data_IF_158353810496
#
_entry.id   IF_158353810496
#
_cell.length_a   1.000
_cell.length_b   1.000
_cell.length_c   1.000
_cell.angle_alpha   90.00
_cell.angle_beta   90.00
_cell.angle_gamma   90.00
#
_symmetry.space_group_name_H-M   'P 1'
#
loop_
_entity.id
_entity.type
_entity.pdbx_description
1 polymer ?
#
# COMPACT_ATOMS: atom_id res chain seq x y z
N UNK A 1 -46.61 48.20 32.27
CA UNK A 1 -47.26 47.12 31.94
C UNK A 1 -46.06 46.38 32.70
N UNK A 2 -46.48 45.37 34.02
CA UNK A 2 -45.31 44.33 33.88
C UNK A 2 -45.93 42.58 33.75
N UNK A 3 -44.99 42.04 33.42
CA UNK A 3 -45.03 40.48 33.40
C UNK A 3 -43.94 39.81 32.79
N UNK A 4 -42.99 38.87 32.89
CA UNK A 4 -42.62 37.99 33.74
C UNK A 4 -42.03 36.76 32.98
N UNK A 5 -40.99 36.56 33.38
CA UNK A 5 -40.27 35.05 32.91
C UNK A 5 -40.84 34.29 33.92
N UNK A 6 -40.66 32.79 33.49
CA UNK A 6 -40.28 31.82 34.05
C UNK A 6 -39.04 30.54 33.82
N UNK A 7 -38.27 30.10 34.78
CA UNK A 7 -37.79 29.46 34.28
C UNK A 7 -38.38 28.30 33.98
N UNK A 8 -37.25 26.74 33.57
CA UNK A 8 -38.05 25.32 34.01
C UNK A 8 -36.29 24.16 34.10
N UNK A 9 -36.71 23.65 34.98
CA UNK A 9 -35.35 23.28 35.33
C UNK A 9 -36.10 21.41 35.85
N UNK A 10 -34.95 20.55 35.22
CA UNK A 10 -34.13 20.55 34.87
C UNK A 10 -33.41 19.20 34.71
N UNK A 11 -33.16 17.94 34.92
CA UNK A 11 -32.04 17.05 34.94
C UNK A 11 -32.21 15.65 34.44
N UNK A 12 -31.51 14.69 33.90
CA UNK A 12 -31.67 13.14 33.42
C UNK A 12 -29.89 12.69 33.07
N UNK A 13 -29.19 12.27 34.37
CA UNK A 13 -28.11 11.32 33.98
C UNK A 13 -29.33 9.87 33.73
N UNK A 14 -28.80 8.94 33.23
CA UNK A 14 -28.24 8.38 34.31
C UNK A 14 -26.74 7.40 33.70
N UNK A 15 -25.60 7.34 34.70
CA UNK A 15 -24.35 6.00 34.87
C UNK A 15 -25.01 4.97 33.98
N UNK A 16 -24.12 4.37 32.99
CA UNK A 16 -23.82 3.11 32.60
C UNK A 16 -22.40 2.52 33.16
N UNK A 17 -22.26 1.80 34.45
CA UNK A 17 -21.32 0.79 35.06
C UNK A 17 -21.52 -0.40 34.52
N UNK A 18 -20.68 -1.19 33.75
CA UNK A 18 -20.07 -2.51 34.16
C UNK A 18 -18.72 -2.79 33.12
N UNK A 19 -18.19 -3.14 34.13
CA UNK A 19 -16.83 -4.03 33.50
C UNK A 19 -17.42 -5.49 33.88
N UNK A 20 -17.31 -7.08 33.16
CA UNK A 20 -16.24 -7.77 33.81
C UNK A 20 -14.78 -8.33 33.18
N UNK A 21 -14.14 -8.47 34.43
CA UNK A 21 -12.71 -9.30 34.14
C UNK A 21 -13.31 -10.55 33.58
N UNK A 22 -12.33 -11.64 32.82
CA UNK A 22 -12.41 -13.00 32.79
C UNK A 22 -10.56 -13.01 32.21
N UNK A 23 -10.02 -14.13 33.62
CA UNK A 23 -8.61 -14.46 33.15
C UNK A 23 -8.69 -16.60 32.57
N UNK A 24 -7.21 -16.92 32.97
CA UNK A 24 -7.59 -18.33 32.38
C UNK A 24 -7.66 -18.94 30.91
N UNK A 25 -7.08 -20.18 30.47
CA UNK A 25 -5.22 -20.37 31.18
C UNK A 25 -4.55 -20.93 29.43
N UNK A 26 -3.85 -21.62 30.01
CA UNK A 26 -3.32 -22.51 29.02
C UNK A 26 -3.91 -23.59 27.87
N UNK A 27 -3.71 -23.72 26.44
CA UNK A 27 -3.55 -25.04 26.25
C UNK A 27 -1.84 -25.64 25.97
N UNK A 28 -1.62 -27.03 26.03
CA UNK A 28 -0.47 -27.48 25.49
C UNK A 28 -0.02 -27.83 23.98
N UNK A 29 0.69 -28.68 23.55
CA UNK A 29 0.74 -29.85 22.78
C UNK A 29 0.65 -29.55 21.22
N UNK A 30 2.20 -29.16 20.67
CA UNK A 30 2.16 -30.07 19.77
C UNK A 30 3.70 -31.31 19.89
N UNK A 31 3.57 -32.49 19.89
CA UNK A 31 5.06 -33.51 19.78
C UNK A 31 5.38 -34.03 18.47
N UNK A 32 6.41 -33.73 18.03
CA UNK A 32 6.93 -34.61 16.88
C UNK A 32 8.22 -35.46 16.96
N UNK A 33 8.51 -36.34 16.64
CA UNK A 33 9.72 -37.14 16.70
C UNK A 33 10.58 -37.95 14.96
N UNK A 34 11.64 -37.59 15.27
CA UNK A 34 12.23 -38.57 14.71
C UNK A 34 12.17 -39.03 12.92
N UNK A 35 13.08 -38.09 12.36
CA UNK A 35 13.48 -39.24 10.86
C UNK A 35 14.79 -38.69 10.67
N UNK A 36 15.53 -40.05 10.52
CA UNK A 36 17.22 -40.21 10.21
C UNK A 36 17.18 -40.65 8.56
N UNK A 37 17.54 -40.16 8.28
CA UNK A 37 18.63 -40.71 6.78
C UNK A 37 19.12 -39.46 5.76
N UNK A 38 20.58 -40.07 5.53
CA UNK A 38 21.23 -39.44 3.92
C UNK A 38 20.57 -39.31 2.59
N UNK A 39 20.93 -38.53 1.77
CA UNK A 39 21.74 -39.32 0.34
C UNK A 39 21.70 -37.66 -0.71
N UNK A 40 22.65 -37.47 -0.94
CA UNK A 40 22.28 -36.41 -1.82
C UNK A 40 22.74 -36.64 -3.51
N UNK A 41 22.71 -35.43 -4.67
CA UNK A 41 23.02 -35.55 -5.68
C UNK A 41 21.55 -35.51 -6.86
N UNK A 42 21.25 -35.14 -8.06
CA UNK A 42 22.00 -34.26 -9.08
C UNK A 42 21.76 -32.74 -9.16
N UNK A 43 21.75 -32.01 -9.91
CA UNK A 43 21.35 -31.15 -10.75
C UNK A 43 20.67 -31.61 -11.94
N UNK A 44 19.29 -30.79 -12.63
CA UNK A 44 19.97 -30.09 -13.81
C UNK A 44 19.05 -29.09 -14.35
N UNK A 45 20.42 -27.74 -14.36
CA UNK A 45 19.42 -26.83 -15.13
C UNK A 45 18.27 -26.59 -15.91
N UNK A 46 18.18 -25.42 -15.24
CA UNK A 46 17.32 -24.21 -15.81
C UNK A 46 17.36 -22.91 -15.53
N UNK A 47 18.30 -22.34 -16.96
CA UNK A 47 18.94 -21.28 -16.88
C UNK A 47 17.46 -20.36 -17.22
N UNK A 48 17.57 -19.64 -16.10
CA UNK A 48 16.83 -18.31 -15.40
C UNK A 48 18.13 -17.15 -16.58
N UNK A 49 17.91 -16.99 -17.71
CA UNK A 49 18.67 -15.88 -17.95
C UNK A 49 18.02 -14.57 -17.04
N UNK A 50 18.92 -13.75 -16.18
CA UNK A 50 18.66 -12.90 -15.61
C UNK A 50 19.05 -11.68 -16.54
N UNK A 51 18.68 -11.80 -17.71
CA UNK A 51 18.60 -10.48 -18.31
C UNK A 51 18.84 -8.84 -17.73
N UNK A 52 19.86 -8.50 -17.63
CA UNK A 52 20.34 -7.20 -16.79
C UNK A 52 19.94 -6.67 -17.98
N UNK A 53 18.94 -6.02 -18.30
CA UNK A 53 18.23 -5.06 -19.02
C UNK A 53 19.12 -3.73 -18.50
N UNK A 54 19.41 -2.69 -19.25
CA UNK A 54 20.53 -2.22 -18.47
C UNK A 54 19.50 -0.53 -17.78
N UNK A 55 19.34 -0.46 -16.57
CA UNK A 55 18.88 0.32 -16.14
C UNK A 55 19.06 2.17 -16.26
N UNK A 56 19.99 2.31 -17.34
CA UNK A 56 20.51 3.60 -17.60
C UNK A 56 19.29 4.13 -18.83
N UNK A 57 18.63 3.05 -19.71
CA UNK A 57 17.62 3.84 -20.63
C UNK A 57 16.42 4.17 -19.74
N UNK A 58 16.53 3.58 -18.94
CA UNK A 58 14.62 3.91 -18.14
C UNK A 58 14.60 5.31 -17.21
N UNK A 59 15.93 5.85 -16.60
CA UNK A 59 15.72 7.15 -16.20
C UNK A 59 15.67 8.07 -16.74
N UNK A 60 15.75 8.73 -17.97
CA UNK A 60 15.47 9.55 -18.73
C UNK A 60 14.13 9.29 -19.17
N UNK A 61 13.38 8.29 -19.45
CA UNK A 61 12.12 8.62 -19.62
C UNK A 61 11.19 8.98 -18.57
N UNK A 62 11.30 8.50 -17.23
CA UNK A 62 11.16 9.34 -16.02
C UNK A 62 11.21 10.47 -15.64
N UNK A 63 12.50 11.06 -15.82
CA UNK A 63 12.71 12.31 -15.92
C UNK A 63 12.26 13.48 -17.12
N UNK A 64 11.91 13.02 -18.25
CA UNK A 64 10.87 13.43 -19.38
C UNK A 64 9.80 13.41 -18.53
N UNK A 65 9.20 12.54 -18.17
CA UNK A 65 7.81 12.72 -17.59
C UNK A 65 7.85 13.68 -16.37
N UNK A 66 8.65 13.52 -15.52
CA UNK A 66 8.26 14.54 -14.90
C UNK A 66 8.35 15.96 -15.10
N UNK A 67 9.47 16.13 -16.10
CA UNK A 67 9.70 17.52 -16.72
C UNK A 67 8.42 18.46 -17.02
N UNK A 68 7.69 16.84 -18.07
CA UNK A 68 6.21 17.17 -19.12
C UNK A 68 5.30 17.68 -17.86
N UNK A 69 5.19 17.13 -16.74
CA UNK A 69 4.10 16.99 -15.79
C UNK A 69 4.28 17.87 -14.81
N UNK A 70 5.52 17.91 -14.82
CA UNK A 70 5.88 19.23 -13.15
C UNK A 70 5.11 20.39 -13.01
N UNK A 71 4.57 20.78 -14.42
CA UNK A 71 3.63 21.96 -13.86
C UNK A 71 2.24 21.88 -13.72
N UNK A 72 1.62 20.16 -13.80
CA UNK A 72 0.39 20.38 -13.83
C UNK A 72 -0.17 19.06 -11.97
N UNK A 73 0.92 18.32 -11.86
CA UNK A 73 1.47 17.50 -10.92
C UNK A 73 2.01 18.48 -9.91
N UNK A 74 1.66 17.79 -8.36
CA UNK A 74 2.34 18.41 -7.54
C UNK A 74 3.43 17.42 -7.13
N UNK A 75 4.97 17.77 -6.51
CA UNK A 75 5.91 17.50 -5.87
C UNK A 75 5.52 15.66 -5.22
N UNK A 76 4.50 15.69 -4.65
CA UNK A 76 4.31 14.41 -3.65
C UNK A 76 3.53 12.92 -5.06
N UNK A 77 2.82 13.78 -5.67
CA UNK A 77 2.39 13.04 -6.98
C UNK A 77 3.70 12.06 -7.73
N UNK A 78 4.60 13.20 -8.16
CA UNK A 78 5.81 12.98 -9.09
C UNK A 78 6.91 11.87 -7.69
N UNK A 79 7.06 12.51 -6.79
CA UNK A 79 7.38 11.15 -5.78
C UNK A 79 6.54 9.92 -5.70
N UNK A 80 5.35 9.84 -5.75
CA UNK A 80 4.28 8.68 -5.70
C UNK A 80 4.50 8.15 -7.10
N UNK A 81 4.47 8.77 -8.19
CA UNK A 81 5.48 8.11 -9.87
C UNK A 81 6.36 7.73 -9.94
N UNK A 82 7.55 8.16 -9.33
CA UNK A 82 8.73 8.03 -9.11
C UNK A 82 8.77 6.56 -8.54
N UNK A 83 8.55 6.29 -7.12
CA UNK A 83 8.35 5.19 -6.44
C UNK A 83 7.78 4.15 -7.64
N UNK A 84 6.44 4.31 -8.34
CA UNK A 84 5.53 3.56 -8.61
C UNK A 84 6.70 2.61 -10.42
N UNK A 85 6.99 3.86 -10.75
CA UNK A 85 8.21 3.83 -12.18
C UNK A 85 9.06 3.00 -11.77
N UNK A 86 9.67 2.81 -10.66
CA UNK A 86 11.48 2.55 -9.95
C UNK A 86 10.56 0.86 -9.95
N UNK A 87 9.33 0.85 -9.30
CA UNK A 87 8.74 -0.84 -9.22
C UNK A 87 8.08 -0.98 -10.66
N UNK A 88 7.98 -0.75 -11.61
CA UNK A 88 7.65 -1.02 -13.06
C UNK A 88 8.82 -1.36 -13.88
N UNK A 89 8.34 -0.32 -14.54
CA UNK A 89 9.28 0.10 -16.11
C UNK A 89 11.23 0.29 -15.83
N UNK A 90 11.69 0.72 -14.85
CA UNK A 90 12.66 -0.04 -14.11
C UNK A 90 13.32 -1.38 -14.18
N UNK A 91 12.22 -2.56 -13.66
CA UNK A 91 12.30 -3.57 -13.76
C UNK A 91 12.01 -4.50 -15.27
N UNK A 92 11.49 -3.32 -15.87
CA UNK A 92 10.96 -4.03 -17.21
C UNK A 92 9.85 -4.86 -17.42
N UNK A 93 8.79 -4.56 -16.13
CA UNK A 93 7.21 -4.81 -16.08
C UNK A 93 6.52 -3.66 -16.22
N UNK A 94 5.12 -4.11 -16.53
CA UNK A 94 4.01 -2.84 -17.21
C UNK A 94 3.01 -2.56 -15.70
N UNK A 95 2.76 -3.91 -14.98
CA UNK A 95 2.45 -3.99 -13.36
C UNK A 95 3.43 -4.10 -12.45
N UNK A 96 2.85 -3.47 -11.17
CA UNK A 96 3.84 -3.21 -9.86
C UNK A 96 2.73 -3.98 -8.94
N UNK A 97 2.93 -5.24 -8.26
CA UNK A 97 2.31 -5.46 -6.64
C UNK A 97 2.75 -4.53 -5.72
N UNK A 98 2.08 -3.61 -4.75
CA UNK A 98 2.53 -3.18 -3.62
C UNK A 98 1.61 -2.40 -3.23
N UNK A 99 1.80 -2.04 -1.64
CA UNK A 99 0.79 -1.79 -0.18
C UNK A 99 1.03 0.32 -0.26
N UNK A 100 0.04 0.36 -0.12
CA UNK A 100 -0.12 1.95 0.40
C UNK A 100 1.14 2.43 1.41
N UNK A 101 1.17 1.48 2.71
CA UNK A 101 2.36 1.69 3.57
C UNK A 101 3.81 1.71 3.00
N UNK A 102 4.12 0.61 2.03
CA UNK A 102 5.69 0.94 1.23
C UNK A 102 5.91 1.85 0.48
N UNK A 103 4.33 2.55 -0.08
CA UNK A 103 4.60 3.63 -1.17
C UNK A 103 4.72 4.85 -0.07
N UNK A 104 3.44 4.84 0.77
CA UNK A 104 4.20 6.11 2.14
C UNK A 104 5.50 6.27 2.69
N UNK A 105 5.96 5.28 3.27
CA UNK A 105 7.29 5.08 3.53
C UNK A 105 8.49 5.52 2.70
N UNK A 106 8.44 5.01 1.21
CA UNK A 106 9.11 5.58 0.40
C UNK A 106 9.37 6.59 0.04
N UNK A 107 7.75 7.36 0.04
CA UNK A 107 8.00 8.62 -0.15
C UNK A 107 7.51 9.65 0.87
N UNK A 108 7.80 9.04 2.24
CA UNK A 108 8.07 9.73 3.09
C UNK A 108 6.69 10.46 3.29
N UNK A 109 5.41 10.00 3.64
CA UNK A 109 4.43 10.59 3.95
C UNK A 109 3.37 9.93 4.71
N UNK A 110 1.97 10.70 4.96
CA UNK A 110 1.21 9.53 5.89
C UNK A 110 0.70 9.01 5.01
N UNK A 111 -0.14 7.88 5.20
CA UNK A 111 -0.70 6.44 4.80
C UNK A 111 -1.77 7.10 4.02
N UNK A 112 -2.78 8.22 4.66
CA UNK A 112 -3.92 9.24 4.21
C UNK A 112 -3.25 9.95 3.02
N UNK A 113 -2.76 10.80 3.54
CA UNK A 113 -1.77 11.73 2.20
C UNK A 113 -1.23 10.44 0.85
N UNK A 114 -0.38 9.81 1.34
CA UNK A 114 -0.67 8.46 -0.32
C UNK A 114 -1.69 7.95 -1.26
N UNK A 115 -2.91 7.50 0.05
CA UNK A 115 -4.19 7.69 -0.62
C UNK A 115 -4.58 8.50 -1.49
N UNK A 116 -4.49 9.26 -1.07
CA UNK A 116 -5.12 10.65 -1.60
C UNK A 116 -4.57 10.82 -2.87
N UNK A 117 -3.20 10.91 -3.03
CA UNK A 117 -2.04 11.36 -3.94
C UNK A 117 -2.37 10.37 -5.01
N UNK A 118 -2.88 8.84 -4.53
CA UNK A 118 -2.91 7.61 -5.71
C UNK A 118 -4.02 7.61 -6.37
N UNK A 119 -5.28 8.47 -5.25
CA UNK A 119 -6.59 8.25 -6.11
C UNK A 119 -6.81 9.40 -6.67
N UNK A 120 -5.91 10.61 -6.89
CA UNK A 120 -5.81 11.49 -7.29
C UNK A 120 -5.46 11.27 -8.70
N UNK A 121 -3.97 10.50 -8.89
CA UNK A 121 -2.84 10.42 -10.23
C UNK A 121 -4.29 9.25 -10.63
N UNK A 122 -5.11 8.01 -10.01
CA UNK A 122 -6.20 7.24 -10.98
C UNK A 122 -6.94 8.14 -11.66
N UNK A 123 -7.61 8.95 -10.83
CA UNK A 123 -8.42 10.19 -11.46
C UNK A 123 -7.82 10.73 -12.66
N UNK A 124 -7.02 10.95 -12.99
CA UNK A 124 -6.02 11.57 -13.98
C UNK A 124 -5.89 10.52 -14.87
N UNK A 125 -5.91 9.45 -15.32
CA UNK A 125 -5.21 8.41 -15.83
C UNK A 125 -4.23 8.12 -15.88
N UNK A 126 -3.48 8.21 -15.05
CA UNK A 126 -1.67 8.14 -14.62
C UNK A 126 -1.49 6.71 -14.06
N UNK A 127 -2.42 6.59 -13.42
CA UNK A 127 -2.03 4.91 -12.70
C UNK A 127 -3.72 4.28 -12.70
N UNK A 128 -3.94 3.08 -13.18
CA UNK A 128 -5.13 1.90 -12.95
C UNK A 128 -4.67 0.70 -11.89
N UNK A 129 -6.13 0.87 -11.15
CA UNK A 129 -6.04 -0.25 -10.28
C UNK A 129 -6.68 -1.14 -10.24
N UNK A 130 -5.57 -2.51 -11.27
CA UNK A 130 -5.79 -4.07 -11.69
C UNK A 130 -6.62 -4.66 -10.50
N UNK A 131 -6.18 -5.09 -9.83
CA UNK A 131 -6.25 -5.81 -8.35
C UNK A 131 -6.26 -5.71 -6.88
N UNK A 132 -7.19 -5.88 -6.06
CA UNK A 132 -6.44 -5.27 -4.10
C UNK A 132 -7.00 -6.93 -3.92
N UNK A 133 -5.79 -7.47 -2.93
CA UNK A 133 -5.62 -8.86 -2.85
C UNK A 133 -5.52 -8.13 -1.06
N UNK A 134 -6.53 -8.92 -0.32
CA UNK A 134 -6.24 -8.99 1.31
C UNK A 134 -6.63 -10.53 1.59
N UNK A 135 -5.74 -11.51 0.97
CA UNK A 135 -5.84 -12.77 1.13
C UNK A 135 -5.08 -13.10 2.99
N UNK A 136 -5.04 -14.07 3.28
CA UNK A 136 -3.84 -14.55 4.47
C UNK A 136 -2.84 -14.64 3.87
N UNK A 137 -2.79 -14.91 2.74
CA UNK A 137 -1.25 -15.40 1.90
C UNK A 137 -0.41 -14.05 1.55
N UNK A 138 -1.53 -13.11 1.14
CA UNK A 138 -0.67 -11.86 0.35
C UNK A 138 -2.05 -10.21 0.99
N UNK A 139 -1.29 -9.40 1.58
CA UNK A 139 -2.47 -8.09 1.14
C UNK A 139 -1.45 -6.82 0.43
N UNK A 140 -1.95 -6.46 -0.49
CA UNK A 140 -1.58 -5.10 -1.49
C UNK A 140 -2.27 -5.25 -2.98
N UNK A 141 -1.92 -4.48 -3.65
CA UNK A 141 -2.80 -3.66 -4.61
C UNK A 141 -1.83 -3.77 -5.83
N UNK A 142 -2.32 -4.15 -7.23
CA UNK A 142 -1.54 -4.42 -8.10
C UNK A 142 -2.44 -3.07 -9.13
N UNK A 143 -0.65 -2.20 -9.30
CA UNK A 143 -1.25 -1.12 -10.19
C UNK A 143 -0.65 -1.13 -11.51
N UNK A 144 -1.22 -0.68 -12.34
CA UNK A 144 -0.41 -0.16 -13.83
C UNK A 144 -0.34 0.78 -13.66
N UNK A 145 0.75 1.35 -14.77
CA UNK A 145 1.26 3.03 -14.78
C UNK A 145 1.26 2.90 -15.74
N UNK A 146 0.84 4.44 -16.26
CA UNK A 146 0.93 4.98 -17.57
C UNK A 146 1.77 6.38 -17.76
N UNK A 147 2.48 6.82 -18.50
CA UNK A 147 3.50 7.81 -18.44
C UNK A 147 2.73 9.29 -19.44
N UNK A 148 1.79 8.82 -20.22
CA UNK A 148 0.82 9.77 -20.51
C UNK A 148 -0.89 9.16 -19.88
N UNK A 149 -1.70 10.23 -19.47
CA UNK A 149 -2.86 9.86 -19.17
C UNK A 149 -3.96 9.29 -19.80
N UNK A 150 -4.62 7.89 -19.58
CA UNK A 150 -5.71 7.39 -20.27
C UNK A 150 -7.00 8.35 -19.91
N UNK A 151 -7.41 9.10 -20.84
CA UNK A 151 -8.48 10.07 -20.40
C UNK A 151 -9.11 10.20 -21.56
#
# INVERSE_FOLDING_TARGET
MTTQTPVTEAPGEPVNTSLPSSTTASLRTFQAAAAVQSEPSPQPKAGTETRRVSASDNSTAYDDFARKWKMYLYPGQLAVMRILYELTYAVGATECFTRYSEIASATKMSRRNCINVVNSLVNRGFIERLEVRNDASAKGIRFRIHLEPVS
#
